data_IF_959039416870
#
_entry.id   IF_959039416870
#
_cell.length_a   1.000
_cell.length_b   1.000
_cell.length_c   1.000
_cell.angle_alpha   90.00
_cell.angle_beta   90.00
_cell.angle_gamma   90.00
#
_symmetry.space_group_name_H-M   'P 1'
#
loop_
_entity.id
_entity.type
_entity.pdbx_description
1 polymer ?
#
# COMPACT_ATOMS: atom_id res chain seq x y z
N UNK A 1 -51.94 -39.88 -14.10
CA UNK A 1 -51.43 -39.16 -12.84
C UNK A 1 -50.19 -38.63 -11.94
N UNK A 2 -49.17 -37.95 -12.73
CA UNK A 2 -48.36 -37.08 -12.07
C UNK A 2 -48.28 -36.98 -10.38
N UNK A 3 -46.87 -37.12 -10.43
CA UNK A 3 -46.23 -36.13 -9.73
C UNK A 3 -44.91 -36.07 -9.97
N UNK A 4 -44.68 -34.83 -10.60
CA UNK A 4 -43.37 -34.69 -10.84
C UNK A 4 -42.14 -34.33 -9.77
N UNK A 5 -41.33 -34.78 -9.03
CA UNK A 5 -40.28 -34.41 -8.76
C UNK A 5 -40.05 -32.75 -8.84
N UNK A 6 -40.51 -32.07 -8.18
CA UNK A 6 -40.00 -30.61 -7.49
C UNK A 6 -38.41 -30.66 -7.12
N UNK A 7 -37.69 -30.72 -7.94
CA UNK A 7 -35.74 -29.93 -7.61
C UNK A 7 -36.04 -29.02 -7.61
N UNK A 8 -36.73 -28.27 -6.72
CA UNK A 8 -36.52 -26.97 -6.07
C UNK A 8 -36.54 -26.94 -4.59
N UNK A 9 -35.79 -26.75 -3.94
CA UNK A 9 -35.49 -25.55 -2.69
C UNK A 9 -34.41 -26.04 -2.02
N UNK A 10 -33.07 -25.07 -2.04
CA UNK A 10 -32.09 -24.62 -1.40
C UNK A 10 -30.92 -24.19 -2.50
N UNK A 11 -30.56 -23.76 -3.54
CA UNK A 11 -30.21 -23.12 -4.31
C UNK A 11 -29.24 -21.80 -3.05
N UNK A 12 -28.76 -21.77 -2.52
CA UNK A 12 -27.32 -20.80 -1.43
C UNK A 12 -26.97 -19.88 -2.99
N UNK A 13 -28.09 -18.76 -2.83
CA UNK A 13 -27.36 -17.83 -3.87
C UNK A 13 -26.59 -17.06 -3.51
N UNK A 14 -25.45 -16.94 -3.89
CA UNK A 14 -24.60 -16.39 -3.33
C UNK A 14 -24.78 -15.32 -3.86
N UNK A 15 -24.36 -13.89 -3.22
CA UNK A 15 -24.51 -12.56 -3.69
C UNK A 15 -23.58 -12.39 -5.05
N UNK A 16 -22.68 -13.21 -5.10
CA UNK A 16 -21.45 -12.99 -6.69
C UNK A 16 -22.22 -13.70 -7.50
N UNK A 17 -22.69 -14.62 -7.44
CA UNK A 17 -23.69 -15.37 -8.85
C UNK A 17 -23.81 -14.64 -9.99
N UNK A 18 -24.45 -13.01 -9.14
CA UNK A 18 -24.97 -12.37 -10.19
C UNK A 18 -24.10 -11.71 -11.28
N UNK A 19 -22.89 -11.61 -10.70
CA UNK A 19 -21.52 -10.78 -11.27
C UNK A 19 -21.77 -11.83 -12.60
N UNK A 20 -21.14 -13.11 -12.51
CA UNK A 20 -20.77 -13.68 -13.54
C UNK A 20 -22.02 -14.21 -14.59
N UNK A 21 -23.03 -13.61 -14.35
CA UNK A 21 -24.46 -13.43 -14.90
C UNK A 21 -24.43 -12.26 -15.75
N UNK A 22 -23.93 -11.11 -15.20
CA UNK A 22 -23.69 -9.94 -15.71
C UNK A 22 -22.72 -9.86 -17.08
N UNK A 23 -21.37 -10.26 -16.87
CA UNK A 23 -20.37 -10.42 -17.26
C UNK A 23 -20.91 -11.67 -18.58
N UNK A 24 -20.94 -12.43 -18.54
CA UNK A 24 -22.04 -13.29 -19.37
C UNK A 24 -23.24 -12.67 -20.46
N UNK A 25 -24.03 -11.54 -19.89
CA UNK A 25 -24.86 -10.81 -20.66
C UNK A 25 -24.33 -9.82 -21.26
N UNK A 26 -23.19 -9.24 -20.83
CA UNK A 26 -22.19 -7.66 -21.36
C UNK A 26 -22.17 -8.52 -22.17
N UNK A 27 -21.23 -9.41 -22.44
CA UNK A 27 -20.38 -10.01 -23.69
C UNK A 27 -21.37 -10.48 -24.74
N UNK A 28 -22.91 -10.99 -24.36
CA UNK A 28 -23.79 -11.47 -25.19
C UNK A 28 -24.40 -10.01 -25.87
N UNK A 29 -24.31 -9.41 -25.16
CA UNK A 29 -25.28 -7.79 -25.83
C UNK A 29 -24.22 -7.49 -26.62
N UNK A 30 -23.06 -6.89 -26.45
CA UNK A 30 -21.44 -7.12 -27.26
C UNK A 30 -21.77 -7.09 -28.12
N UNK A 31 -22.31 -8.82 -28.48
CA UNK A 31 -21.97 -9.48 -29.58
C UNK A 31 -22.53 -9.60 -30.57
N UNK A 32 -24.01 -9.72 -30.10
CA UNK A 32 -25.38 -9.10 -30.99
C UNK A 32 -25.24 -7.41 -31.54
N UNK A 33 -24.63 -7.05 -31.00
CA UNK A 33 -24.27 -5.35 -31.83
C UNK A 33 -25.59 -4.78 -31.33
N UNK A 34 -26.01 -5.26 -30.52
CA UNK A 34 -27.89 -4.55 -30.18
C UNK A 34 -27.13 -3.43 -29.43
N UNK A 35 -26.05 -3.62 -28.55
CA UNK A 35 -25.47 -2.11 -27.75
C UNK A 35 -24.15 -2.10 -27.82
N UNK A 36 -23.32 -0.79 -28.28
CA UNK A 36 -21.63 -0.80 -28.61
C UNK A 36 -21.97 0.66 -27.60
N UNK A 37 -21.56 -0.02 -25.86
CA UNK A 37 -21.38 1.31 -25.05
C UNK A 37 -19.78 1.46 -24.80
N UNK A 38 -18.89 2.63 -25.37
CA UNK A 38 -17.87 1.97 -24.25
C UNK A 38 -17.60 2.21 -22.78
N UNK A 39 -18.84 2.41 -22.31
CA UNK A 39 -19.11 2.20 -20.62
C UNK A 39 -19.25 0.97 -19.92
N UNK A 40 -19.94 0.36 -21.25
CA UNK A 40 -19.83 -1.52 -20.97
C UNK A 40 -18.77 -2.35 -21.13
N UNK A 41 -17.77 -1.77 -21.65
CA UNK A 41 -16.51 -2.47 -21.85
C UNK A 41 -15.81 -2.32 -20.70
N UNK A 42 -15.94 -0.74 -20.28
CA UNK A 42 -15.59 -0.39 -18.81
C UNK A 42 -15.61 -1.69 -17.74
N UNK A 43 -17.05 -1.33 -17.43
CA UNK A 43 -17.41 -2.38 -16.52
C UNK A 43 -17.45 -3.66 -16.64
N UNK A 44 -17.29 -4.13 -17.59
CA UNK A 44 -16.66 -5.67 -18.01
C UNK A 44 -15.43 -5.54 -17.67
N UNK A 45 -14.53 -4.54 -17.67
CA UNK A 45 -13.01 -4.56 -17.35
C UNK A 45 -12.67 -4.48 -15.56
N UNK A 46 -13.36 -3.80 -15.40
CA UNK A 46 -13.48 -3.85 -13.77
C UNK A 46 -13.76 -5.33 -13.41
N UNK A 47 -14.95 -5.74 -13.68
CA UNK A 47 -15.86 -6.91 -13.28
C UNK A 47 -14.92 -7.72 -13.05
N UNK A 48 -13.88 -8.16 -14.44
CA UNK A 48 -12.77 -8.85 -14.72
C UNK A 48 -11.41 -8.75 -13.99
N UNK A 49 -11.03 -7.66 -13.51
CA UNK A 49 -9.76 -6.95 -12.94
C UNK A 49 -9.55 -7.84 -11.93
N UNK A 50 -8.27 -7.70 -11.57
CA UNK A 50 -7.26 -8.66 -10.57
C UNK A 50 -7.28 -8.01 -9.40
N UNK A 51 -8.11 -6.74 -9.34
CA UNK A 51 -8.10 -6.14 -7.87
C UNK A 51 -9.85 -6.72 -7.87
N UNK A 52 -10.83 -6.73 -8.42
CA UNK A 52 -12.31 -7.14 -8.10
C UNK A 52 -12.30 -8.35 -7.67
N UNK A 53 -11.39 -9.15 -8.37
CA UNK A 53 -11.02 -10.34 -8.24
C UNK A 53 -10.91 -10.77 -6.74
N UNK A 54 -9.27 -10.00 -6.19
CA UNK A 54 -8.93 -9.87 -4.89
C UNK A 54 -10.08 -9.65 -3.72
N UNK A 55 -10.82 -8.52 -4.10
CA UNK A 55 -11.88 -7.74 -3.37
C UNK A 55 -13.00 -8.92 -3.39
N UNK A 56 -13.29 -9.90 -4.29
CA UNK A 56 -14.51 -10.81 -4.12
C UNK A 56 -13.92 -11.91 -3.05
N UNK A 57 -12.81 -12.74 -3.24
CA UNK A 57 -12.53 -13.60 -2.51
C UNK A 57 -12.42 -13.81 -1.25
N UNK A 58 -11.61 -11.99 -0.61
CA UNK A 58 -12.02 -11.87 0.69
C UNK A 58 -13.18 -11.51 1.08
N UNK A 59 -14.07 -11.37 0.23
CA UNK A 59 -16.14 -11.23 0.43
C UNK A 59 -16.00 -12.57 1.06
N UNK A 60 -15.93 -13.24 -0.02
CA UNK A 60 -16.57 -14.69 0.04
C UNK A 60 -16.17 -15.21 1.49
N UNK A 61 -14.87 -15.45 1.42
CA UNK A 61 -14.50 -16.18 2.42
C UNK A 61 -14.82 -15.39 4.25
N UNK A 62 -14.86 -14.32 3.95
CA UNK A 62 -15.53 -13.02 4.97
C UNK A 62 -17.20 -13.37 5.14
N UNK A 63 -17.96 -13.56 4.23
CA UNK A 63 -19.63 -14.05 4.06
C UNK A 63 -19.29 -15.32 4.77
N UNK A 64 -18.68 -16.50 4.58
CA UNK A 64 -19.11 -17.99 4.66
C UNK A 64 -18.64 -17.64 6.25
N UNK A 65 -17.42 -17.23 6.82
CA UNK A 65 -16.94 -17.50 8.23
C UNK A 65 -17.71 -16.36 9.41
N UNK A 66 -18.48 -15.59 9.00
CA UNK A 66 -18.83 -14.54 9.71
C UNK A 66 -19.86 -14.88 9.81
N UNK A 67 -20.62 -15.53 10.79
CA UNK A 67 -22.14 -15.69 11.81
C UNK A 67 -22.55 -14.34 12.14
N UNK A 68 -23.03 -13.61 10.98
CA UNK A 68 -24.05 -12.87 11.13
C UNK A 68 -25.47 -12.97 11.43
N UNK A 69 -26.04 -13.23 12.61
CA UNK A 69 -27.50 -12.94 12.69
C UNK A 69 -28.52 -11.89 12.56
N UNK A 70 -28.80 -12.04 11.62
CA UNK A 70 -29.52 -11.25 10.50
C UNK A 70 -30.11 -11.30 9.44
N UNK A 71 -30.86 -10.37 8.76
CA UNK A 71 -31.58 -10.73 7.22
C UNK A 71 -30.05 -10.86 6.41
N UNK A 72 -30.30 -11.28 5.01
CA UNK A 72 -29.76 -11.64 4.11
C UNK A 72 -28.75 -10.25 3.59
N UNK A 73 -29.57 -9.35 3.57
CA UNK A 73 -28.77 -7.88 3.42
C UNK A 73 -28.20 -7.56 5.03
N UNK A 74 -28.38 -7.17 5.84
CA UNK A 74 -27.49 -7.28 7.36
C UNK A 74 -26.01 -7.71 6.95
N UNK A 75 -26.50 -9.64 6.51
CA UNK A 75 -24.85 -10.05 5.98
C UNK A 75 -23.97 -9.32 5.66
N UNK A 76 -24.99 -9.05 4.16
CA UNK A 76 -24.21 -8.77 2.98
C UNK A 76 -23.50 -7.52 3.09
N UNK A 77 -24.55 -6.79 3.94
CA UNK A 77 -23.60 -5.43 4.45
C UNK A 77 -22.68 -5.71 5.59
N UNK A 78 -22.63 -6.38 6.13
CA UNK A 78 -21.84 -6.71 7.56
C UNK A 78 -20.30 -7.10 6.58
N UNK A 79 -20.54 -7.91 5.98
CA UNK A 79 -19.34 -8.51 5.02
C UNK A 79 -18.58 -7.74 4.20
N UNK A 80 -19.33 -6.89 3.56
CA UNK A 80 -18.96 -5.76 3.18
C UNK A 80 -18.00 -4.67 3.39
N UNK A 81 -18.34 -4.65 4.91
CA UNK A 81 -17.96 -3.53 5.80
C UNK A 81 -17.02 -3.89 6.27
N UNK A 82 -16.70 -5.60 6.53
CA UNK A 82 -15.55 -6.31 7.06
C UNK A 82 -14.56 -6.74 6.04
N UNK A 83 -14.72 -6.98 4.92
CA UNK A 83 -13.90 -7.00 4.04
C UNK A 83 -13.37 -5.31 3.59
N UNK A 84 -13.60 -4.57 3.50
CA UNK A 84 -13.07 -3.09 3.37
C UNK A 84 -11.98 -2.73 4.63
N UNK A 85 -12.66 -3.54 5.43
CA UNK A 85 -11.36 -3.23 7.01
C UNK A 85 -10.67 -4.20 6.89
N UNK A 86 -10.89 -5.18 6.44
CA UNK A 86 -10.14 -6.65 6.23
C UNK A 86 -8.48 -5.80 4.97
N UNK A 87 -8.83 -5.30 4.09
CA UNK A 87 -8.12 -4.54 2.90
C UNK A 87 -7.16 -3.37 3.55
N UNK A 88 -8.08 -2.78 4.38
CA UNK A 88 -7.22 -1.63 4.99
C UNK A 88 -6.55 -1.98 5.79
N UNK A 89 -7.09 -2.88 6.51
CA UNK A 89 -5.91 -3.64 7.65
C UNK A 89 -4.88 -4.46 7.30
N UNK A 90 -4.94 -5.27 6.00
CA UNK A 90 -3.77 -5.83 4.92
C UNK A 90 -2.84 -4.91 4.72
N UNK A 91 -3.08 -3.70 4.27
CA UNK A 91 -2.99 -2.82 4.07
C UNK A 91 -1.87 -2.19 5.72
N UNK A 92 -1.25 -2.98 6.53
CA UNK A 92 -0.79 -3.13 7.81
C UNK A 92 0.61 -1.88 7.32
N UNK A 93 0.08 -0.65 7.86
CA UNK A 93 1.61 0.69 7.60
C UNK A 93 0.91 1.04 6.02
N UNK A 94 0.59 0.39 5.11
CA UNK A 94 0.69 1.50 3.27
C UNK A 94 0.21 2.88 3.61
N UNK A 95 -0.77 3.17 4.71
CA UNK A 95 -1.34 3.90 4.66
C UNK A 95 -0.31 5.18 5.55
N UNK A 96 -0.13 6.62 4.92
CA UNK A 96 0.41 7.80 5.61
C UNK A 96 -0.17 7.30 7.09
N UNK A 97 0.83 7.63 7.89
CA UNK A 97 0.34 7.90 9.48
C UNK A 97 1.14 8.80 9.64
N UNK A 98 0.67 9.66 11.16
CA UNK A 98 1.07 11.08 11.94
C UNK A 98 2.41 10.49 12.88
N UNK A 99 3.24 10.95 13.42
CA UNK A 99 3.92 10.24 14.55
C UNK A 99 4.49 11.83 15.33
N UNK A 100 4.62 11.76 16.29
CA UNK A 100 4.80 12.86 16.94
C UNK A 100 6.30 12.42 17.91
N UNK A 101 7.27 13.04 17.66
CA UNK A 101 8.36 12.71 18.64
C UNK A 101 9.36 14.33 18.93
N UNK A 102 9.65 13.69 20.69
CA UNK A 102 10.02 15.08 21.41
C UNK A 102 11.27 15.00 20.39
N UNK A 103 12.04 16.63 20.45
CA UNK A 103 13.36 16.74 19.99
C UNK A 103 13.86 17.13 21.17
N UNK A 104 15.28 16.02 21.12
CA UNK A 104 16.39 16.21 22.28
C UNK A 104 17.63 16.59 22.17
N UNK A 105 18.12 17.03 22.95
CA UNK A 105 19.67 17.13 22.40
C UNK A 105 20.74 15.84 21.23
N UNK A 106 20.56 14.80 21.44
CA UNK A 106 20.73 13.59 20.71
C UNK A 106 19.74 13.74 19.82
N UNK A 107 19.11 14.46 19.50
CA UNK A 107 18.50 14.28 18.02
C UNK A 107 16.92 13.71 18.18
N UNK A 108 16.54 12.73 16.84
CA UNK A 108 15.22 12.53 16.67
C UNK A 108 15.58 10.71 16.55
N UNK A 109 16.63 10.13 16.85
CA UNK A 109 17.01 8.74 17.03
C UNK A 109 17.02 8.05 15.72
N UNK A 110 16.81 8.66 14.62
CA UNK A 110 16.52 7.60 13.50
C UNK A 110 17.88 8.26 12.35
N UNK A 111 17.71 7.65 11.25
CA UNK A 111 18.76 8.14 9.94
C UNK A 111 17.92 8.22 8.83
N UNK A 112 17.96 9.11 7.98
CA UNK A 112 17.11 9.24 6.69
C UNK A 112 18.46 9.05 5.19
N UNK A 113 17.87 8.80 4.41
CA UNK A 113 18.42 8.56 2.90
C UNK A 113 17.92 8.52 1.91
N UNK A 114 18.10 9.02 0.70
CA UNK A 114 17.53 9.13 -0.42
C UNK A 114 17.43 10.77 -0.68
N UNK A 115 16.39 11.36 -1.18
CA UNK A 115 16.09 12.39 -1.80
C UNK A 115 16.46 12.93 -3.25
N UNK A 116 15.54 13.78 -3.73
CA UNK A 116 15.02 13.89 -5.42
C UNK A 116 16.35 13.46 -5.97
N UNK A 117 17.51 14.51 -5.69
CA UNK A 117 18.88 14.43 -6.32
C UNK A 117 19.17 13.03 -6.65
N UNK A 118 18.77 12.10 -5.78
CA UNK A 118 19.27 10.92 -6.08
C UNK A 118 17.67 10.09 -7.03
N UNK A 119 17.25 10.99 -7.29
CA UNK A 119 15.96 10.19 -8.14
C UNK A 119 14.81 9.36 -6.94
N UNK A 120 14.66 9.67 -5.65
CA UNK A 120 14.42 8.86 -4.60
C UNK A 120 13.72 9.93 -3.94
N UNK A 121 12.42 9.14 -3.35
CA UNK A 121 11.61 9.48 -1.76
C UNK A 121 12.79 9.61 -0.77
N UNK A 122 12.64 10.05 0.10
CA UNK A 122 12.95 10.14 1.84
C UNK A 122 12.71 9.43 2.46
N UNK A 123 13.94 8.00 2.84
CA UNK A 123 13.35 7.15 3.61
C UNK A 123 14.24 7.21 4.92
N UNK A 124 13.26 6.63 6.17
CA UNK A 124 14.27 6.02 7.34
C UNK A 124 15.10 4.83 7.13
N UNK A 125 16.25 5.01 7.18
CA UNK A 125 17.01 3.67 6.59
C UNK A 125 17.71 3.39 7.85
N UNK A 126 17.38 3.85 9.05
CA UNK A 126 17.61 2.91 10.37
C UNK A 126 16.98 3.83 11.62
N UNK A 127 16.45 2.93 12.91
CA UNK A 127 16.23 3.35 14.02
C UNK A 127 17.65 3.46 14.88
N UNK A 128 17.40 4.50 15.78
CA UNK A 128 19.14 4.05 16.51
C UNK A 128 18.68 3.56 17.77
N UNK A 129 18.92 2.08 18.21
CA UNK A 129 18.59 1.42 19.33
C UNK A 129 18.70 2.84 20.80
N UNK A 130 17.82 2.56 21.91
CA UNK A 130 18.00 3.42 22.52
C UNK A 130 17.42 4.84 22.96
N UNK A 131 17.36 5.38 21.12
CA UNK A 131 17.17 6.49 20.64
C UNK A 131 15.09 6.75 20.91
N UNK A 132 15.34 8.16 20.30
CA UNK A 132 13.62 8.96 20.81
C UNK A 132 12.89 7.96 19.76
N UNK A 133 12.78 7.87 18.64
CA UNK A 133 12.12 7.15 17.78
C UNK A 133 12.04 5.53 18.29
N UNK A 134 13.34 4.87 18.48
CA UNK A 134 13.24 3.84 19.03
C UNK A 134 12.16 3.58 20.32
N UNK A 135 12.22 4.31 21.51
CA UNK A 135 11.78 4.11 22.57
C UNK A 135 9.88 4.59 22.36
N UNK A 136 9.69 5.83 21.71
CA UNK A 136 8.74 5.94 20.94
C UNK A 136 7.78 4.14 20.15
N UNK A 137 8.47 3.95 19.23
CA UNK A 137 8.33 2.61 18.79
C UNK A 137 7.61 2.60 17.90
N UNK A 138 6.99 3.97 17.43
CA UNK A 138 5.89 3.99 16.22
C UNK A 138 6.46 4.13 14.75
N UNK A 139 8.09 4.60 14.98
CA UNK A 139 8.73 4.78 13.46
C UNK A 139 9.46 3.12 13.26
N UNK A 140 9.75 2.70 12.31
CA UNK A 140 10.08 1.61 11.68
C UNK A 140 11.07 2.06 10.34
N UNK A 141 12.06 0.97 9.99
CA UNK A 141 12.93 0.95 9.11
C UNK A 141 12.19 0.35 7.85
N UNK A 142 12.62 1.66 7.04
CA UNK A 142 11.30 1.21 5.48
C UNK A 142 10.32 2.24 5.32
N UNK A 143 9.81 3.31 6.39
CA UNK A 143 9.05 4.42 6.85
C UNK A 143 9.65 5.85 5.30
N UNK A 144 8.92 5.64 4.62
CA UNK A 144 8.76 6.52 3.56
C UNK A 144 8.43 7.96 4.49
N UNK A 145 9.33 9.34 4.38
CA UNK A 145 8.94 10.34 5.11
C UNK A 145 8.44 11.29 4.03
N UNK A 146 7.28 11.61 4.56
CA UNK A 146 5.92 12.47 3.47
C UNK A 146 5.66 13.76 3.84
N UNK A 147 5.80 14.15 5.22
CA UNK A 147 5.95 15.09 5.44
C UNK A 147 6.44 15.82 7.16
N UNK A 148 7.30 16.79 7.43
CA UNK A 148 8.06 17.13 8.68
C UNK A 148 6.98 18.59 9.00
N UNK A 149 6.46 18.91 9.92
CA UNK A 149 5.89 19.95 10.80
C UNK A 149 4.60 20.28 9.87
N UNK A 150 3.98 19.93 9.01
CA UNK A 150 2.93 19.55 7.73
C UNK A 150 4.05 20.49 6.58
N UNK A 151 5.06 20.43 6.39
CA UNK A 151 6.25 20.83 4.82
C UNK A 151 6.13 19.55 4.62
N UNK A 152 5.33 18.72 3.17
CA UNK A 152 5.81 17.88 2.40
C UNK A 152 7.34 17.96 1.84
N UNK A 153 7.63 16.87 2.21
CA UNK A 153 9.19 16.28 1.46
C UNK A 153 9.23 15.04 0.81
N UNK A 154 7.91 14.59 -0.23
CA UNK A 154 8.40 13.55 -0.84
C UNK A 154 8.88 14.03 -1.70
N UNK A 155 9.25 15.16 -2.67
CA UNK A 155 9.91 15.21 -3.94
C UNK A 155 10.78 16.46 -3.28
N UNK A 156 11.44 16.40 -2.52
CA UNK A 156 12.50 17.44 -2.00
C UNK A 156 13.93 16.87 -2.03
N UNK A 157 15.04 17.53 -1.70
CA UNK A 157 16.48 16.85 -1.79
C UNK A 157 16.76 16.38 -0.13
N UNK A 158 17.52 15.66 -0.44
CA UNK A 158 17.97 15.44 1.26
C UNK A 158 18.33 16.35 2.16
N UNK A 159 19.00 17.20 1.39
CA UNK A 159 19.25 17.81 2.46
C UNK A 159 18.40 19.15 3.28
N UNK A 160 17.29 19.19 2.09
CA UNK A 160 16.19 19.83 2.81
C UNK A 160 15.45 19.18 3.61
N UNK A 161 14.93 17.85 3.22
CA UNK A 161 14.47 17.17 5.20
C UNK A 161 15.20 17.36 6.29
N UNK A 162 16.88 16.76 6.00
CA UNK A 162 17.61 17.11 7.34
C UNK A 162 17.38 18.79 7.86
N UNK A 163 17.52 19.81 7.13
CA UNK A 163 17.22 20.56 7.31
C UNK A 163 15.84 21.23 8.30
N UNK A 164 14.50 20.87 7.70
CA UNK A 164 13.13 20.71 8.56
C UNK A 164 13.40 20.11 9.56
N UNK A 165 14.31 18.46 9.52
CA UNK A 165 14.45 18.19 10.94
C UNK A 165 15.54 18.45 11.86
N UNK A 166 16.54 19.56 11.51
CA UNK A 166 17.14 19.65 12.63
C UNK A 166 17.05 20.97 12.83
N UNK A 167 15.94 22.15 12.17
CA UNK A 167 15.34 23.03 12.51
C UNK A 167 14.35 23.18 13.42
N UNK A 168 13.78 21.78 13.66
CA UNK A 168 12.46 21.65 14.32
C UNK A 168 12.32 21.85 15.89
N UNK A 169 12.00 22.23 16.65
CA UNK A 169 11.99 22.64 18.12
C UNK A 169 10.99 21.81 18.77
N UNK A 170 10.63 21.48 20.05
CA UNK A 170 10.18 21.04 20.80
C UNK A 170 9.64 19.98 20.29
N UNK A 171 8.19 19.12 19.95
CA UNK A 171 7.92 18.19 19.11
C UNK A 171 7.58 18.15 17.88
N UNK A 172 8.31 17.54 16.69
CA UNK A 172 8.22 17.03 15.51
C UNK A 172 6.67 16.47 15.55
N UNK A 173 6.33 16.54 14.48
CA UNK A 173 5.14 15.96 13.65
C UNK A 173 5.42 15.50 12.44
N UNK A 174 5.82 13.98 12.40
CA UNK A 174 6.23 13.54 11.06
C UNK A 174 4.81 13.11 10.17
N UNK A 175 4.95 12.87 9.26
CA UNK A 175 3.69 11.75 8.17
C UNK A 175 4.98 10.75 7.55
N UNK A 176 4.29 9.58 7.60
CA UNK A 176 5.13 8.53 7.13
C UNK A 176 4.17 7.05 6.72
N UNK A 177 4.61 6.67 5.75
CA UNK A 177 4.41 5.63 5.27
C UNK A 177 4.89 4.49 5.24
N UNK A 178 4.78 2.88 5.45
CA UNK A 178 5.52 2.00 5.59
C UNK A 178 5.35 1.25 4.42
N UNK A 179 7.12 1.09 4.07
CA UNK A 179 7.01 0.73 2.39
C UNK A 179 8.74 0.52 2.53
N UNK A 180 9.09 -1.15 3.16
CA UNK A 180 10.09 -1.46 3.25
C UNK A 180 10.87 -2.11 1.93
N UNK A 181 10.30 -2.56 1.26
CA UNK A 181 10.38 -3.61 0.10
C UNK A 181 10.98 -2.30 -1.03
N UNK A 182 10.20 -1.15 -1.73
CA UNK A 182 10.95 -0.15 -2.03
C UNK A 182 12.33 0.21 -1.33
N UNK A 183 12.47 0.16 -0.15
CA UNK A 183 13.75 0.91 0.80
C UNK A 183 14.48 -0.67 -0.20
N UNK A 184 14.27 -1.24 0.25
CA UNK A 184 15.23 -2.79 -0.02
C UNK A 184 15.50 -2.75 -1.73
N UNK A 185 14.78 -2.18 -2.42
CA UNK A 185 14.78 -2.17 -4.07
C UNK A 185 16.07 -0.76 -4.21
N UNK A 186 15.91 0.13 -3.83
CA UNK A 186 16.53 1.30 -3.45
C UNK A 186 17.82 1.18 -3.02
N UNK A 187 18.44 0.56 -1.92
CA UNK A 187 19.41 0.00 -1.15
C UNK A 187 19.85 -0.92 -2.76
N UNK A 188 19.73 -1.93 -3.01
CA UNK A 188 20.04 -2.81 -3.68
C UNK A 188 20.49 -1.74 -5.13
N UNK A 189 20.22 -0.80 -5.74
CA UNK A 189 20.03 0.19 -6.70
C UNK A 189 21.34 0.95 -6.73
N UNK A 190 21.46 1.89 -4.87
CA UNK A 190 22.75 2.68 -4.89
C UNK A 190 23.88 1.72 -4.36
N UNK A 191 23.64 0.07 -4.00
CA UNK A 191 24.81 -0.67 -3.65
C UNK A 191 25.78 -1.27 -4.95
N UNK A 192 24.76 -1.67 -6.11
CA UNK A 192 25.21 -1.47 -7.66
C UNK A 192 25.99 -0.19 -7.86
N UNK A 193 25.50 1.13 -7.90
CA UNK A 193 26.06 2.19 -8.40
C UNK A 193 27.11 2.12 -7.90
N UNK A 194 27.51 2.22 -6.48
CA UNK A 194 28.66 2.25 -5.77
C UNK A 194 29.67 1.31 -6.02
N UNK A 195 29.76 0.47 -5.93
CA UNK A 195 30.67 -0.76 -7.01
C UNK A 195 30.82 -0.53 -8.22
N UNK A 196 30.13 0.32 -9.20
CA UNK A 196 30.44 0.52 -10.35
C UNK A 196 31.47 1.37 -10.46
N UNK A 197 30.98 2.43 -9.23
CA UNK A 197 31.79 4.40 -9.26
C UNK A 197 33.55 3.48 -8.94
N UNK A 198 33.38 2.46 -7.96
CA UNK A 198 34.53 2.10 -7.14
C UNK A 198 35.17 0.99 -8.14
N UNK A 199 35.25 0.90 -9.22
CA UNK A 199 35.71 -0.41 -10.12
C UNK A 199 36.50 0.99 -10.83
N UNK A 200 36.05 1.92 -11.04
CA UNK A 200 36.45 3.16 -12.22
C UNK A 200 37.38 3.96 -12.39
N UNK A 201 38.05 3.70 -10.38
CA UNK A 201 39.30 4.77 -9.68
C UNK A 201 40.62 4.68 -11.13
N UNK A 202 41.22 5.63 -11.04
CA UNK A 202 42.71 5.35 -11.96
C UNK A 202 43.43 5.12 -10.50
N UNK A 203 44.40 4.14 -10.40
CA UNK A 203 45.32 3.64 -9.67
C UNK A 203 46.17 5.15 -9.78
N UNK A 204 46.64 5.56 -8.20
CA UNK A 204 47.66 6.64 -8.21
C UNK A 204 49.29 5.95 -8.70
N UNK A 205 49.28 6.83 -9.63
CA UNK A 205 50.41 6.54 -10.05
C UNK A 205 51.72 7.50 -9.39
N UNK A 206 52.19 6.05 -8.46
CA UNK A 206 53.45 6.30 -7.99
C UNK A 206 54.75 6.78 -9.51
N UNK A 207 55.14 7.78 -8.94
CA UNK A 207 56.04 8.06 -9.74
C UNK A 207 57.45 8.27 -9.07
N UNK A 208 58.08 6.92 -9.19
CA UNK A 208 59.63 6.97 -8.98
C UNK A 208 60.36 7.50 -9.79
N UNK A 209 61.14 8.19 -8.48
CA UNK A 209 62.49 8.94 -8.79
C UNK A 209 63.22 7.86 -9.29
#
# INVERSE_FOLDING_TARGET
>A
CRSVQNKNDNLITYPYSDVQRIIELIEHVQKTGEITNPKLAAVQKILQSDFFNSVREVFEHVYDTVSVEGSREVRASATAKATVAAFAAAEGHAHPRIVELPKTDQGLGFNVMGGKEQNSPIYISRIIPGGVADRNGQLKRGDQLIAVNGVNVECECHEKAVELLKSARGSVKLVVRYTPKLLDEMERRFERQRRRANQHSPAPMFNKR
#
